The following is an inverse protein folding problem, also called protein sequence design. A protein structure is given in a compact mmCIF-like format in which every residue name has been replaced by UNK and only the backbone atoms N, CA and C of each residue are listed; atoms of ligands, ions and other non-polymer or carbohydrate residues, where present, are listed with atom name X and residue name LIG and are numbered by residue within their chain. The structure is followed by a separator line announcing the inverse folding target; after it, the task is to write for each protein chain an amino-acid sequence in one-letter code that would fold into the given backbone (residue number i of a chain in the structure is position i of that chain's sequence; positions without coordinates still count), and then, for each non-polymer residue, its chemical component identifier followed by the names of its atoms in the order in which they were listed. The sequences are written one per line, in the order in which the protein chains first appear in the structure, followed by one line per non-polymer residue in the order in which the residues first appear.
data_IF_611818956457
#
_entry.id   IF_611818956457
#
_cell.length_a   1.000
_cell.length_b   1.000
_cell.length_c   1.000
_cell.angle_alpha   90.00
_cell.angle_beta   90.00
_cell.angle_gamma   90.00
#
_symmetry.space_group_name_H-M   'P 1'
#
loop_
_entity.id
_entity.type
_entity.pdbx_description
1 polymer ?
#
# COMPACT_ATOMS: atom_id res chain seq x y z
N UNK A 1 13.84 -4.37 0.88
CA UNK A 1 15.12 -4.54 2.17
C UNK A 1 16.00 -3.48 1.67
N UNK A 2 16.41 -2.29 2.62
CA UNK A 2 17.49 -1.70 2.52
C UNK A 2 17.47 -0.76 0.81
N UNK A 3 16.32 -0.43 0.58
CA UNK A 3 15.84 0.61 -0.42
C UNK A 3 16.10 -0.51 -1.58
N UNK A 4 15.71 -2.04 -1.60
CA UNK A 4 15.96 -2.82 -2.78
C UNK A 4 14.39 -3.18 -2.75
N UNK A 5 14.14 -4.35 -3.87
CA UNK A 5 12.76 -4.92 -3.98
C UNK A 5 13.49 -5.88 -4.12
N UNK A 6 12.64 -7.11 -3.20
CA UNK A 6 13.09 -8.19 -3.44
C UNK A 6 12.10 -9.15 -3.75
N UNK A 7 11.97 -10.91 -3.95
CA UNK A 7 10.75 -11.99 -3.85
C UNK A 7 11.13 -13.05 -3.33
N UNK A 8 10.08 -13.56 -2.62
CA UNK A 8 10.59 -15.08 -1.88
C UNK A 8 8.96 -15.46 -1.88
N UNK A 9 8.88 -16.78 -2.43
CA UNK A 9 7.83 -17.49 -2.20
C UNK A 9 7.30 -17.40 -0.49
N UNK A 10 6.03 -17.41 -0.76
CA UNK A 10 5.12 -17.58 0.41
C UNK A 10 5.46 -18.46 1.19
N UNK A 11 6.15 -19.45 1.08
CA UNK A 11 6.57 -20.55 2.46
C UNK A 11 8.33 -20.45 2.75
N UNK A 12 8.43 -19.38 1.73
CA UNK A 12 9.99 -18.47 2.84
C UNK A 12 10.67 -19.14 1.95
N UNK A 13 12.18 -18.62 2.51
CA UNK A 13 13.45 -19.29 1.85
C UNK A 13 14.30 -17.59 0.98
N UNK A 14 15.01 -18.80 -0.13
CA UNK A 14 16.01 -17.94 -0.38
C UNK A 14 14.82 -16.59 -1.35
N UNK A 15 15.72 -15.13 -0.96
CA UNK A 15 14.70 -13.99 -1.49
C UNK A 15 15.70 -13.54 -2.79
N UNK A 16 15.88 -13.23 -3.83
CA UNK A 16 16.63 -13.14 -4.69
C UNK A 16 16.48 -11.41 -4.79
N UNK A 17 17.58 -10.55 -5.07
CA UNK A 17 17.37 -9.28 -5.24
C UNK A 17 16.72 -8.85 -6.94
N UNK A 18 15.52 -8.09 -7.01
CA UNK A 18 14.54 -7.78 -8.44
C UNK A 18 15.61 -6.57 -8.59
N UNK A 19 15.64 -5.72 -7.97
CA UNK A 19 16.43 -3.92 -8.26
C UNK A 19 17.57 -3.95 -7.66
N UNK A 20 18.56 -3.53 -8.41
CA UNK A 20 20.12 -2.90 -8.05
C UNK A 20 20.02 -1.10 -7.66
N UNK A 21 19.51 -0.97 -8.31
CA UNK A 21 19.86 0.79 -8.75
C UNK A 21 20.09 0.85 -7.15
N UNK A 22 21.04 2.06 -7.06
CA UNK A 22 21.40 3.13 -5.81
C UNK A 22 20.52 3.69 -4.88
N UNK A 23 18.95 4.00 -5.75
CA UNK A 23 18.21 4.79 -5.24
C UNK A 23 17.27 4.34 -4.44
N UNK A 24 16.48 4.75 -3.63
CA UNK A 24 15.51 3.83 -2.66
C UNK A 24 14.03 3.63 -3.80
N UNK A 25 13.93 2.57 -3.32
CA UNK A 25 12.50 1.60 -3.63
C UNK A 25 11.95 1.01 -2.94
N UNK A 26 10.40 1.40 -3.18
CA UNK A 26 9.52 0.77 -2.20
C UNK A 26 8.00 0.64 -3.21
N UNK A 27 7.24 0.40 -1.51
CA UNK A 27 6.00 0.00 -2.10
C UNK A 27 5.32 -0.81 -3.64
N UNK A 28 6.05 -2.10 -3.85
CA UNK A 28 6.08 -2.77 -5.01
C UNK A 28 4.52 -3.64 -4.62
N UNK A 29 3.70 -3.37 -5.92
CA UNK A 29 2.33 -4.06 -7.10
C UNK A 29 2.51 -4.68 -7.28
N UNK A 30 1.67 -6.15 -7.45
CA UNK A 30 1.61 -6.76 -8.54
C UNK A 30 0.28 -6.63 -9.82
N UNK A 31 0.84 -6.84 -10.70
CA UNK A 31 0.10 -6.61 -11.95
C UNK A 31 -1.06 -7.93 -11.99
N UNK A 32 -1.99 -7.55 -11.90
CA UNK A 32 -3.14 -9.06 -12.44
C UNK A 32 -3.01 -10.51 -12.76
N UNK A 33 -1.95 -10.44 -13.96
CA UNK A 33 -1.62 -11.79 -14.58
C UNK A 33 -0.18 -11.94 -13.79
N UNK A 34 0.35 -11.03 -12.35
CA UNK A 34 1.76 -11.67 -11.77
C UNK A 34 2.80 -11.53 -12.95
N UNK A 35 2.57 -10.79 -13.90
CA UNK A 35 3.76 -10.65 -14.90
C UNK A 35 4.75 -9.64 -14.68
N UNK A 36 3.79 -8.66 -14.04
CA UNK A 36 4.79 -7.17 -13.85
C UNK A 36 4.66 -6.84 -12.28
N UNK A 37 5.96 -6.06 -11.61
CA UNK A 37 5.72 -5.45 -10.37
C UNK A 37 6.08 -3.77 -10.75
N UNK A 38 4.86 -3.11 -10.34
CA UNK A 38 5.08 -1.64 -10.24
C UNK A 38 5.52 -1.11 -8.74
N UNK A 39 6.33 -0.25 -8.89
CA UNK A 39 7.07 0.47 -7.66
C UNK A 39 7.23 1.70 -7.67
N UNK A 40 7.49 2.71 -6.58
CA UNK A 40 8.20 3.62 -6.57
C UNK A 40 9.52 3.74 -6.49
N UNK A 41 10.02 4.90 -6.99
CA UNK A 41 11.70 5.11 -7.15
C UNK A 41 12.02 6.31 -6.97
N UNK A 42 13.35 6.96 -6.06
CA UNK A 42 13.35 8.15 -6.00
C UNK A 42 15.15 8.77 -7.35
N UNK A 43 14.89 7.78 -7.97
CA UNK A 43 16.29 7.75 -8.30
C UNK A 43 16.07 9.40 -9.96
N UNK A 44 15.40 9.88 -9.67
CA UNK A 44 15.09 10.93 -10.52
C UNK A 44 14.74 12.52 -9.40
N UNK A 45 15.46 11.89 -8.17
CA UNK A 45 15.06 12.94 -7.46
C UNK A 45 13.31 13.01 -6.39
N UNK A 46 12.93 12.69 -6.79
CA UNK A 46 11.21 12.46 -5.80
C UNK A 46 10.49 10.91 -6.59
N UNK A 47 9.95 10.51 -6.14
CA UNK A 47 9.57 9.21 -5.98
C UNK A 47 8.73 9.17 -7.55
N UNK A 48 8.92 8.57 -8.31
CA UNK A 48 8.24 8.12 -9.58
C UNK A 48 7.70 6.55 -9.69
N UNK A 49 6.55 6.31 -10.19
CA UNK A 49 6.31 4.85 -10.93
C UNK A 49 7.25 4.28 -11.50
N UNK A 50 7.80 3.27 -11.32
CA UNK A 50 8.53 2.66 -12.59
C UNK A 50 7.57 1.18 -12.44
N UNK A 51 7.66 0.20 -13.53
CA UNK A 51 7.71 -0.72 -13.78
C UNK A 51 8.73 -1.96 -14.03
N UNK A 52 8.35 -3.28 -14.39
CA UNK A 52 9.56 -4.05 -14.55
C UNK A 52 8.70 -5.29 -14.65
N UNK A 53 8.93 -6.35 -15.20
CA UNK A 53 8.83 -7.69 -15.34
C UNK A 53 8.94 -8.48 -13.96
N UNK A 54 7.78 -9.19 -13.53
CA UNK A 54 8.16 -9.68 -11.92
C UNK A 54 9.28 -11.00 -12.31
N UNK A 55 10.13 -11.14 -12.77
CA UNK A 55 11.62 -11.98 -12.86
C UNK A 55 12.60 -10.74 -12.35
N UNK A 56 12.15 -9.61 -12.25
CA UNK A 56 13.45 -8.73 -12.52
C UNK A 56 13.93 -8.29 -13.77
N UNK A 57 14.91 -7.43 -14.04
CA UNK A 57 15.25 -6.80 -15.28
C UNK A 57 15.08 -5.52 -15.23
N UNK A 58 15.19 -4.79 -16.65
CA UNK A 58 15.14 -3.19 -16.47
C UNK A 58 13.92 -2.59 -15.92
N UNK A 59 13.78 -2.00 -14.88
CA UNK A 59 12.56 -0.78 -15.12
C UNK A 59 12.17 0.17 -15.83
N UNK A 60 11.15 0.39 -16.38
CA UNK A 60 10.66 1.14 -17.19
C UNK A 60 10.02 2.29 -15.95
N UNK A 61 10.11 3.86 -16.47
CA UNK A 61 9.50 4.43 -15.73
C UNK A 61 8.48 5.16 -16.52
N UNK A 62 7.29 5.37 -15.48
CA UNK A 62 5.53 5.63 -16.08
C UNK A 62 5.19 6.85 -15.76
N UNK A 63 5.69 7.43 -14.86
CA UNK A 63 5.23 9.10 -14.48
C UNK A 63 6.84 9.66 -13.86
N UNK A 64 6.09 10.88 -14.20
CA UNK A 64 7.37 12.12 -14.19
C UNK A 64 7.37 13.35 -13.34
N UNK A 65 6.31 13.32 -12.19
CA UNK A 65 5.53 14.70 -12.08
C UNK A 65 6.86 15.46 -10.70
N UNK A 66 6.94 16.43 -10.19
CA UNK A 66 7.92 16.86 -9.48
C UNK A 66 6.99 16.53 -7.94
N UNK A 67 6.36 15.60 -8.08
CA UNK A 67 5.24 15.67 -6.18
C UNK A 67 5.57 13.95 -6.39
N UNK A 68 5.98 13.19 -5.18
CA UNK A 68 6.10 11.93 -4.78
C UNK A 68 4.51 11.31 -5.43
N UNK A 69 5.18 10.60 -5.99
CA UNK A 69 3.56 9.27 -6.91
C UNK A 69 4.00 7.69 -6.02
N UNK A 70 2.99 7.46 -4.90
CA UNK A 70 3.23 6.15 -4.97
C UNK A 70 1.98 5.11 -5.19
N UNK A 71 2.67 4.30 -5.76
CA UNK A 71 1.52 3.30 -6.37
C UNK A 71 0.40 2.08 -5.43
N UNK A 72 -0.57 2.16 -5.66
CA UNK A 72 -1.67 1.92 -4.38
C UNK A 72 -1.90 0.15 -5.26
N UNK A 73 -2.18 0.01 -6.44
CA UNK A 73 -2.77 -1.40 -6.91
C UNK A 73 -2.86 -1.32 -8.92
N UNK A 74 -2.97 -1.94 -9.69
CA UNK A 74 -3.22 -2.02 -10.92
C UNK A 74 -4.93 -2.14 -10.56
N UNK A 75 -5.53 -1.98 -12.11
CA UNK A 75 -6.70 -1.93 -11.80
C UNK A 75 -6.73 -3.48 -12.51
N UNK A 76 -8.12 -3.89 -12.13
CA UNK A 76 -8.53 -5.70 -12.08
C UNK A 76 -8.24 -5.84 -13.97
N UNK A 77 -8.46 -4.83 -14.89
CA UNK A 77 -8.21 -5.30 -16.00
C UNK A 77 -6.19 -5.44 -16.44
N UNK A 78 -5.41 -4.67 -15.63
CA UNK A 78 -4.50 -4.79 -15.55
C UNK A 78 -4.09 -3.78 -16.67
N UNK A 79 -4.55 -2.51 -17.15
CA UNK A 79 -4.53 -1.36 -17.76
C UNK A 79 -3.75 -0.19 -17.42
N UNK A 80 -4.50 0.07 -16.05
CA UNK A 80 -3.63 1.08 -15.16
C UNK A 80 -3.32 1.12 -14.17
N UNK A 81 -2.44 1.97 -13.31
CA UNK A 81 -2.05 1.66 -12.01
C UNK A 81 -2.21 2.72 -11.51
N UNK A 82 -3.28 2.81 -10.18
CA UNK A 82 -3.77 3.52 -9.54
C UNK A 82 -2.24 4.20 -8.34
N UNK A 83 -2.61 5.48 -8.33
CA UNK A 83 -1.66 6.07 -7.60
C UNK A 83 -1.88 6.93 -6.63
N UNK A 84 -1.88 7.41 -5.41
CA UNK A 84 -1.80 8.45 -4.55
C UNK A 84 -0.22 9.50 -4.52
N UNK A 85 -0.92 11.09 -4.78
CA UNK A 85 -0.03 12.07 -4.99
C UNK A 85 -0.69 13.42 -4.49
N UNK A 86 0.20 14.16 -4.22
CA UNK A 86 0.05 16.09 -3.99
C UNK A 86 0.43 16.63 -5.60
N UNK A 87 -0.08 16.59 -6.24
CA UNK A 87 0.35 17.16 -7.62
C UNK A 87 -0.64 18.43 -7.06
N UNK A 88 0.67 19.56 -7.95
CA UNK A 88 -0.49 20.98 -7.50
C UNK A 88 -1.21 21.39 -8.41
N UNK A 89 -2.32 21.87 -7.84
CA UNK A 89 -3.58 22.21 -8.49
C UNK A 89 -2.93 23.18 -9.62
N UNK A 90 -3.72 23.92 -10.56
CA UNK A 90 -3.89 25.01 -11.25
C UNK A 90 -3.96 26.31 -10.33
N UNK A 91 -3.50 27.47 -10.29
CA UNK A 91 -3.32 28.25 -9.65
C UNK A 91 -4.95 28.87 -9.27
N UNK A 92 -5.62 28.93 -10.43
CA UNK A 92 -7.54 29.18 -10.36
C UNK A 92 -8.01 28.36 -9.36
N UNK A 93 -7.76 27.24 -9.25
CA UNK A 93 -8.06 25.59 -8.38
C UNK A 93 -7.04 25.57 -7.17
N UNK A 94 -6.42 26.35 -6.43
CA UNK A 94 -5.15 26.23 -5.28
C UNK A 94 -5.75 26.89 -4.47
N UNK A 95 -6.57 26.14 -3.68
CA UNK A 95 -7.51 26.88 -2.27
C UNK A 95 -6.44 27.00 -1.18
N UNK A 96 -5.52 25.39 -0.98
CA UNK A 96 -4.53 25.38 -0.64
C UNK A 96 -3.22 24.94 -0.64
N UNK A 97 -2.26 25.30 -1.00
CA UNK A 97 -1.22 24.30 -1.65
C UNK A 97 -0.55 23.81 -0.04
N UNK A 98 -0.90 22.81 -0.47
CA UNK A 98 -0.06 21.88 0.85
C UNK A 98 -0.04 20.57 0.05
N UNK A 99 0.76 19.94 0.38
CA UNK A 99 1.50 18.84 0.01
C UNK A 99 0.99 17.76 1.15
N UNK A 100 0.13 18.13 2.17
CA UNK A 100 -0.53 17.02 3.24
C UNK A 100 -1.49 16.41 2.68
N UNK A 101 -2.59 16.70 1.95
CA UNK A 101 -3.65 16.30 0.86
C UNK A 101 -3.03 15.49 -0.17
N UNK A 102 -2.96 14.40 0.14
CA UNK A 102 -2.98 13.25 -1.59
C UNK A 102 -4.38 13.12 -1.91
N UNK A 103 -4.52 13.17 -3.47
CA UNK A 103 -5.17 12.96 -4.25
C UNK A 103 -5.18 11.27 -5.21
N UNK A 104 -6.23 10.35 -5.69
CA UNK A 104 -5.85 9.49 -6.34
C UNK A 104 -6.01 10.10 -8.06
N UNK A 105 -5.04 8.94 -8.14
CA UNK A 105 -4.63 9.34 -9.94
C UNK A 105 -4.26 8.35 -10.43
N UNK A 106 -4.32 7.73 -11.82
CA UNK A 106 -4.01 6.70 -12.34
C UNK A 106 -3.04 7.05 -14.00
N UNK A 107 -1.95 5.87 -13.99
CA UNK A 107 -1.70 6.09 -15.10
C UNK A 107 -1.31 4.56 -15.76
N UNK A 108 -1.33 4.64 -17.15
CA UNK A 108 -1.08 3.44 -18.51
C UNK A 108 -0.28 2.91 -18.07
N UNK A 109 -0.18 1.52 -17.96
CA UNK A 109 0.83 0.60 -17.24
C UNK A 109 1.64 0.43 -18.53
N UNK A 110 1.49 0.85 -19.78
CA UNK A 110 2.27 1.02 -20.70
C UNK A 110 2.95 2.15 -20.67
N UNK A 111 2.45 3.11 -20.20
CA UNK A 111 3.04 4.35 -19.87
C UNK A 111 2.15 5.81 -20.73
N UNK A 112 2.18 6.89 -20.52
CA UNK A 112 1.11 7.67 -20.77
C UNK A 112 0.88 8.75 -19.93
N UNK A 113 -0.41 9.39 -20.29
CA UNK A 113 -0.44 10.69 -19.34
C UNK A 113 -1.50 9.98 -18.11
N UNK A 114 -1.15 11.03 -16.91
CA UNK A 114 -1.65 10.68 -15.69
C UNK A 114 -2.76 11.60 -16.05
N UNK A 115 -4.24 10.47 -15.10
CA UNK A 115 -5.31 11.07 -15.62
C UNK A 115 -5.74 11.30 -13.70
N UNK A 116 -6.18 12.64 -13.31
CA UNK A 116 -6.97 12.38 -11.62
C UNK A 116 -8.20 11.10 -11.75
N UNK A 117 -8.09 10.88 -10.75
CA UNK A 117 -9.66 9.34 -10.39
C UNK A 117 -10.41 10.18 -8.97
N UNK A 118 -9.68 10.67 -8.39
CA UNK A 118 -10.83 11.65 -7.27
C UNK A 118 -9.55 12.81 -6.99
N UNK A 119 -10.51 13.66 -6.57
CA UNK A 119 -10.07 14.96 -6.36
C UNK A 119 -10.57 15.02 -4.49
N UNK A 120 -10.80 13.64 -3.71
CA UNK A 120 -11.08 13.31 -2.17
C UNK A 120 -9.54 12.70 -2.27
N UNK A 121 -9.03 12.78 -1.05
CA UNK A 121 -7.91 11.95 -0.53
C UNK A 121 -7.96 10.40 -0.43
N UNK A 122 -7.68 9.75 -1.22
CA UNK A 122 -7.67 8.22 -0.93
C UNK A 122 -6.39 7.65 -1.18
N UNK A 123 -6.10 7.01 -0.09
CA UNK A 123 -4.74 5.74 -0.15
C UNK A 123 -5.09 4.37 0.34
N UNK A 124 -3.98 3.58 -0.22
CA UNK A 124 -4.25 1.93 0.07
C UNK A 124 -5.33 1.51 -0.72
N UNK A 125 -5.57 1.76 -2.22
CA UNK A 125 -6.47 1.15 -3.08
C UNK A 125 -6.61 -0.14 -2.64
N UNK A 126 -7.82 -0.81 -2.64
CA UNK A 126 -8.18 -2.35 -3.08
C UNK A 126 -9.55 -2.19 -3.84
N UNK A 127 -9.39 -2.61 -5.43
CA UNK A 127 -10.50 -2.97 -5.87
C UNK A 127 -11.38 -4.32 -5.93
N UNK A 128 -12.48 -4.17 -6.52
CA UNK A 128 -13.09 -5.04 -6.39
C UNK A 128 -12.97 -5.81 -7.99
N UNK A 129 -13.21 -6.92 -8.44
CA UNK A 129 -12.77 -7.67 -9.69
C UNK A 129 -13.77 -7.61 -10.67
N UNK A 130 -14.57 -7.22 -10.51
CA UNK A 130 -15.85 -6.39 -11.74
C UNK A 130 -14.87 -5.35 -12.02
N UNK A 131 -14.56 -4.14 -10.97
CA UNK A 131 -14.05 -3.24 -11.21
C UNK A 131 -15.32 -2.13 -11.17
N UNK A 132 -16.56 -2.35 -10.14
CA UNK A 132 -17.91 -1.71 -10.21
C UNK A 132 -17.58 -0.97 -8.54
N UNK A 133 -16.69 -1.17 -8.12
CA UNK A 133 -16.29 -0.38 -6.74
C UNK A 133 -14.80 -0.54 -6.38
N UNK A 134 -14.28 0.07 -5.51
CA UNK A 134 -13.15 -0.11 -5.04
C UNK A 134 -13.46 0.61 -3.19
N UNK A 135 -12.05 -0.03 -2.85
CA UNK A 135 -11.98 0.38 -1.18
C UNK A 135 -10.96 1.42 -0.96
N UNK A 136 -11.14 2.19 -0.07
CA UNK A 136 -10.03 3.59 -0.21
C UNK A 136 -9.99 3.73 1.64
N UNK A 137 -8.79 3.98 2.43
CA UNK A 137 -8.54 4.48 3.25
C UNK A 137 -8.70 6.26 3.18
N UNK A 138 -9.40 7.20 3.70
CA UNK A 138 -9.26 8.39 3.58
C UNK A 138 -8.36 9.09 4.35
N UNK A 139 -7.47 10.48 3.91
CA UNK A 139 -6.82 11.27 4.64
C UNK A 139 -7.66 12.48 5.22
N UNK A 140 -7.20 12.87 6.07
CA UNK A 140 -7.97 13.74 6.95
C UNK A 140 -7.22 15.20 7.27
N UNK A 141 -5.59 14.36 7.25
CA UNK A 141 -4.70 15.57 7.29
C UNK A 141 -3.44 14.96 7.67
N UNK A 142 -2.67 16.23 8.54
CA UNK A 142 -1.39 15.14 8.46
C UNK A 142 -1.12 14.51 9.53
N UNK A 143 -0.67 13.06 9.42
CA UNK A 143 -0.76 11.73 10.55
C UNK A 143 0.93 11.33 10.48
N UNK A 144 1.52 11.07 11.43
CA UNK A 144 2.57 10.21 11.40
C UNK A 144 1.88 8.98 11.84
N UNK A 145 2.09 8.28 10.23
CA UNK A 145 1.67 6.75 10.34
C UNK A 145 2.15 5.89 10.91
N UNK A 146 3.68 6.08 11.66
CA UNK A 146 4.59 5.49 12.76
C UNK A 146 4.04 5.42 14.27
N UNK A 147 3.57 6.25 14.35
CA UNK A 147 2.96 6.43 16.33
C UNK A 147 1.55 5.38 16.47
N UNK A 148 1.32 5.29 17.70
CA UNK A 148 0.87 4.45 18.28
C UNK A 148 -0.39 5.19 19.53
N UNK A 149 -1.47 5.03 19.17
CA UNK A 149 -2.97 4.77 20.55
C UNK A 149 -2.94 6.06 20.44
N UNK A 150 -3.48 6.65 18.89
CA UNK A 150 -3.69 7.81 18.23
C UNK A 150 -5.51 7.89 18.38
N UNK A 151 -6.11 8.95 18.80
CA UNK A 151 -7.45 9.18 19.01
C UNK A 151 -7.84 10.68 18.31
N UNK A 152 -8.63 11.08 17.33
CA UNK A 152 -8.61 12.26 16.84
C UNK A 152 -9.54 12.28 15.69
N UNK A 153 -9.80 13.55 15.28
CA UNK A 153 -10.80 14.09 14.06
C UNK A 153 -10.46 13.76 12.71
N UNK A 154 -9.09 13.51 12.99
CA UNK A 154 -8.31 13.32 11.54
C UNK A 154 -7.61 11.90 11.03
N UNK A 155 -8.24 10.74 12.26
CA UNK A 155 -7.83 9.61 12.11
C UNK A 155 -8.54 9.34 10.65
N UNK A 156 -8.06 7.91 10.13
CA UNK A 156 -8.27 7.40 8.74
C UNK A 156 -9.46 6.92 8.90
N UNK A 157 -10.35 6.73 8.28
CA UNK A 157 -11.10 5.73 7.47
C UNK A 157 -11.21 4.98 6.51
N UNK A 158 -12.19 3.81 6.53
CA UNK A 158 -12.10 3.03 5.57
C UNK A 158 -13.36 3.39 4.38
N UNK A 159 -13.42 3.50 3.34
CA UNK A 159 -14.46 3.95 2.38
C UNK A 159 -14.51 3.40 1.31
N UNK A 160 -15.29 3.26 0.71
CA UNK A 160 -16.30 2.31 -0.33
C UNK A 160 -16.42 3.63 -1.59
N UNK A 161 -16.19 3.49 -2.69
CA UNK A 161 -16.27 4.31 -3.78
C UNK A 161 -16.90 3.07 -4.94
N UNK A 162 -18.03 3.92 -5.29
CA UNK A 162 -18.74 3.12 -6.50
C UNK A 162 -18.35 3.66 -7.85
N UNK A 163 -17.72 3.24 -8.68
CA UNK A 163 -17.30 3.98 -9.91
C UNK A 163 -17.84 3.91 -10.87
N UNK A 164 -19.45 3.36 -10.66
CA UNK A 164 -20.39 3.69 -12.06
C UNK A 164 -21.42 4.92 -11.43
N UNK A 165 -21.73 5.32 -10.32
CA UNK A 165 -22.83 6.31 -9.84
C UNK A 165 -21.53 7.37 -8.69
N UNK A 166 -20.49 7.58 -8.34
CA UNK A 166 -19.51 8.26 -8.15
C UNK A 166 -19.99 8.22 -6.57
N UNK A 167 -20.62 7.11 -5.86
CA UNK A 167 -21.09 7.37 -4.82
C UNK A 167 -20.48 6.97 -3.74
N UNK A 168 -19.59 7.70 -2.48
CA UNK A 168 -18.81 7.43 -1.40
C UNK A 168 -19.60 6.71 -0.49
N UNK A 169 -19.00 5.79 0.39
CA UNK A 169 -20.42 4.90 1.15
C UNK A 169 -18.61 4.43 2.41
N UNK A 170 -18.74 5.49 3.69
CA UNK A 170 -18.11 5.33 4.54
C UNK A 170 -19.08 3.63 5.21
N UNK A 171 -17.47 2.70 5.20
CA UNK A 171 -17.71 1.34 6.04
C UNK A 171 -17.21 1.11 7.22
N UNK A 172 -16.24 2.62 7.92
CA UNK A 172 -15.82 2.10 9.10
C UNK A 172 -16.29 3.79 9.99
N UNK A 173 -16.34 3.60 11.25
CA UNK A 173 -16.32 4.78 11.74
C UNK A 173 -15.82 4.96 13.75
N UNK A 174 -14.68 4.75 13.42
CA UNK A 174 -13.88 4.53 14.72
C UNK A 174 -13.47 5.92 14.93
N UNK A 175 -13.29 6.15 16.62
CA UNK A 175 -12.28 7.27 16.77
C UNK A 175 -11.11 6.83 17.07
N UNK A 176 -10.68 5.63 16.62
CA UNK A 176 -8.77 5.26 16.58
C UNK A 176 -8.94 4.92 14.58
N UNK A 177 -7.50 4.73 14.35
CA UNK A 177 -7.22 4.83 12.74
C UNK A 177 -7.80 3.61 12.79
N UNK A 178 -8.44 3.23 11.04
CA UNK A 178 -8.26 2.34 10.42
C UNK A 178 -7.54 2.24 9.64
N UNK A 179 -6.64 1.32 8.52
CA UNK A 179 -5.58 1.15 7.55
C UNK A 179 -6.18 0.32 6.96
N UNK A 180 -5.59 0.26 5.42
CA UNK A 180 -5.41 -1.11 4.43
C UNK A 180 -6.57 -1.86 4.29
N UNK A 181 -7.27 -1.62 3.60
CA UNK A 181 -8.96 -2.18 3.44
C UNK A 181 -8.09 -3.12 1.93
N UNK A 182 -8.74 -4.23 2.38
CA UNK A 182 -8.56 -5.34 1.29
C UNK A 182 -9.72 -6.33 1.46
N UNK A 183 -10.19 -6.72 0.17
CA UNK A 183 -11.27 -7.65 0.03
C UNK A 183 -11.30 -8.96 -0.22
N UNK A 184 -11.84 -9.87 0.35
CA UNK A 184 -11.38 -11.33 0.45
C UNK A 184 -11.71 -11.98 -0.98
N UNK A 185 -11.04 -12.92 -1.43
CA UNK A 185 -11.28 -13.29 -2.45
C UNK A 185 -12.21 -13.72 -2.84
N UNK A 186 -13.89 -13.70 -2.61
CA UNK A 186 -14.87 -14.01 -2.81
C UNK A 186 -15.79 -12.73 -2.56
N UNK A 187 -14.90 -11.65 -2.15
CA UNK A 187 -15.01 -10.01 -2.08
C UNK A 187 -16.43 -10.11 -1.47
N UNK A 188 -16.90 -10.68 -0.04
CA UNK A 188 -17.89 -10.60 0.84
C UNK A 188 -17.23 -9.76 1.88
N UNK A 189 -16.37 -10.07 2.07
CA UNK A 189 -15.50 -9.79 3.90
C UNK A 189 -14.58 -8.55 3.43
N UNK A 190 -14.47 -7.32 4.33
CA UNK A 190 -13.56 -6.42 4.10
C UNK A 190 -12.14 -6.73 5.46
N UNK A 191 -10.93 -7.08 5.27
CA UNK A 191 -10.03 -7.04 6.31
C UNK A 191 -9.05 -5.23 6.49
N UNK A 192 -9.08 -5.45 7.51
CA UNK A 192 -8.72 -4.12 7.74
C UNK A 192 -7.49 -4.13 8.67
N UNK A 193 -6.54 -2.90 8.95
CA UNK A 193 -5.93 -2.35 10.34
C UNK A 193 -6.57 -1.71 11.06
N UNK A 194 -6.85 -1.97 12.12
CA UNK A 194 -7.45 -1.02 13.32
C UNK A 194 -6.71 -1.22 14.92
N UNK A 195 -6.64 -0.04 15.11
CA UNK A 195 -6.04 0.33 16.54
C UNK A 195 -6.76 0.23 17.71
N UNK A 196 -8.23 0.09 17.41
CA UNK A 196 -8.88 -0.05 18.21
C UNK A 196 -8.63 -0.66 19.58
N UNK A 197 -8.16 -1.51 19.97
CA UNK A 197 -7.70 -1.83 21.03
C UNK A 197 -5.84 -1.41 21.30
N UNK A 198 -6.11 -0.28 20.95
CA UNK A 198 -4.46 0.16 21.38
C UNK A 198 -3.44 -0.31 20.43
N UNK A 199 -3.14 -1.13 19.65
CA UNK A 199 -2.18 -1.64 18.99
C UNK A 199 -2.52 -1.99 17.90
N UNK A 200 -2.34 -1.77 16.20
CA UNK A 200 -3.01 -1.99 14.85
C UNK A 200 -2.69 -3.80 15.29
N UNK A 201 -3.91 -4.41 14.75
CA UNK A 201 -4.07 -5.63 14.07
C UNK A 201 -5.01 -5.41 13.55
N UNK A 202 -5.08 -7.24 12.90
CA UNK A 202 -5.59 -7.08 11.42
C UNK A 202 -7.41 -7.65 12.13
N UNK A 203 -8.20 -6.63 11.64
CA UNK A 203 -9.56 -7.33 11.76
C UNK A 203 -10.42 -7.45 10.64
N UNK A 204 -11.51 -8.11 10.60
CA UNK A 204 -12.50 -8.19 9.46
C UNK A 204 -14.13 -8.07 9.65
N UNK A 205 -14.36 -7.93 8.74
CA UNK A 205 -16.40 -7.82 8.71
C UNK A 205 -16.76 -8.44 7.20
N UNK A 206 -18.12 -8.75 7.71
CA UNK A 206 -19.01 -8.74 6.28
C UNK A 206 -19.19 -8.01 5.33
N UNK A 207 -19.04 -7.44 3.81
CA UNK A 207 -19.34 -6.25 3.34
C UNK A 207 -20.49 -5.61 3.40
N UNK A 208 -21.15 -6.51 3.74
CA UNK A 208 -22.85 -6.58 4.18
C UNK A 208 -23.45 -6.32 5.58
N UNK A 209 -22.28 -6.10 6.31
CA UNK A 209 -22.80 -5.95 7.84
C UNK A 209 -21.34 -5.30 8.47
N UNK A 210 -21.13 -3.96 7.94
CA UNK A 210 -20.09 -3.17 8.85
C UNK A 210 -19.49 -3.44 10.57
N UNK A 211 -20.59 -3.62 11.00
CA UNK A 211 -21.03 -3.76 12.40
C UNK A 211 -20.65 -5.02 12.76
N UNK A 212 -20.39 -6.33 12.06
CA UNK A 212 -20.20 -7.64 12.59
C UNK A 212 -18.27 -7.64 12.46
N UNK A 213 -17.67 -6.86 12.96
CA UNK A 213 -16.59 -6.47 12.96
C UNK A 213 -15.66 -7.92 13.86
N UNK A 214 -14.87 -8.70 13.82
CA UNK A 214 -13.96 -9.74 14.33
C UNK A 214 -12.46 -9.70 13.98
N UNK A 215 -11.77 -9.72 15.37
CA UNK A 215 -10.06 -10.19 15.51
C UNK A 215 -9.62 -11.09 14.96
N UNK A 216 -8.87 -10.97 13.87
CA UNK A 216 -7.94 -11.81 12.97
C UNK A 216 -6.84 -11.97 13.39
N UNK A 217 -5.89 -10.73 14.18
CA UNK A 217 -4.75 -10.78 14.60
C UNK A 217 -5.11 -10.19 16.27
N UNK A 218 -4.27 -10.70 17.39
CA UNK A 218 -3.98 -10.40 18.82
C UNK A 218 -3.21 -9.78 19.03
N UNK A 219 -2.19 -9.34 18.44
CA UNK A 219 -0.37 -8.98 19.17
C UNK A 219 -0.72 -7.84 20.16
N UNK A 220 -0.05 -7.77 21.23
CA UNK A 220 -0.25 -7.22 22.35
C UNK A 220 1.17 -5.72 22.66
N UNK A 221 2.42 -6.05 21.93
CA UNK A 221 3.26 -5.12 21.95
C UNK A 221 3.83 -4.40 20.69
N UNK A 222 3.49 -4.97 19.92
CA UNK A 222 3.58 -3.98 18.43
C UNK A 222 2.87 -3.73 17.23
N UNK A 223 2.77 -3.02 16.83
CA UNK A 223 1.54 -3.17 15.58
C UNK A 223 2.08 -4.10 14.35
N UNK A 224 0.72 -4.76 13.76
CA UNK A 224 0.80 -5.33 12.92
C UNK A 224 0.72 -4.47 11.22
N UNK A 225 1.32 -4.41 10.25
CA UNK A 225 1.82 -3.20 9.46
C UNK A 225 1.48 -3.97 8.21
N UNK A 226 1.52 -3.05 6.97
CA UNK A 226 1.31 -3.84 5.59
C UNK A 226 0.60 -5.05 5.28
N UNK A 227 -0.79 -5.36 5.43
CA UNK A 227 -1.34 -5.92 5.38
C UNK A 227 -1.78 -6.40 4.17
N UNK A 228 -1.68 -7.39 3.36
CA UNK A 228 -1.77 -7.73 1.99
C UNK A 228 -2.52 -9.52 1.76
N UNK A 229 -2.84 -9.38 1.02
CA UNK A 229 -3.88 -10.96 0.99
C UNK A 229 -3.57 -11.62 -0.89
N UNK A 230 -3.26 -12.95 -0.53
CA UNK A 230 -3.07 -13.51 -1.81
C UNK A 230 -4.41 -14.01 -2.50
N UNK A 231 -4.74 -14.27 -3.57
CA UNK A 231 -5.95 -14.94 -4.27
C UNK A 231 -6.57 -16.13 -3.04
N UNK A 232 -5.79 -17.10 -2.45
CA UNK A 232 -6.29 -17.92 -1.95
C UNK A 232 -6.79 -17.66 -0.44
N UNK A 233 -6.76 -16.42 -0.09
CA UNK A 233 -7.17 -16.16 1.25
C UNK A 233 -6.11 -15.95 1.77
N UNK A 234 -4.62 -16.23 1.69
CA UNK A 234 -3.72 -15.99 2.70
C UNK A 234 -3.32 -14.80 3.11
N UNK A 235 -3.16 -14.27 4.13
CA UNK A 235 -2.75 -13.07 5.24
C UNK A 235 -1.30 -12.99 4.75
N UNK A 236 -0.80 -12.01 4.60
CA UNK A 236 0.40 -11.70 5.01
C UNK A 236 0.61 -10.22 5.31
N UNK A 237 1.52 -9.75 6.15
CA UNK A 237 1.42 -8.72 6.91
C UNK A 237 3.15 -8.83 7.83
N UNK A 238 3.52 -7.74 8.42
CA UNK A 238 4.70 -7.64 9.13
C UNK A 238 4.01 -7.10 11.09
N UNK A 239 4.73 -7.64 11.57
CA UNK A 239 5.06 -7.53 12.87
C UNK A 239 6.28 -8.10 13.46
N UNK A 240 6.90 -6.73 13.88
CA UNK A 240 8.33 -6.77 14.88
C UNK A 240 9.65 -7.41 14.45
N UNK A 241 8.94 -6.22 13.10
CA UNK A 241 10.35 -6.06 11.93
C UNK A 241 10.45 -7.54 11.27
N UNK A 242 9.30 -8.41 11.44
CA UNK A 242 8.91 -9.95 10.82
C UNK A 242 8.04 -10.11 9.73
N UNK A 243 7.93 -10.85 9.10
CA UNK A 243 6.90 -11.00 7.94
C UNK A 243 6.39 -12.46 8.50
N UNK A 244 4.77 -12.42 8.27
CA UNK A 244 3.94 -13.60 8.92
C UNK A 244 2.94 -13.64 7.88
N UNK A 245 2.79 -15.39 7.50
CA UNK A 245 1.25 -15.24 7.08
C UNK A 245 0.08 -16.08 7.66
N UNK A 246 -1.13 -16.56 7.60
CA UNK A 246 -1.59 -16.47 8.20
C UNK A 246 -2.86 -16.90 7.14
N UNK A 247 -3.82 -18.12 7.34
CA UNK A 247 -4.60 -18.49 6.21
C UNK A 247 -6.43 -18.58 7.18
N UNK A 248 -7.00 -17.70 7.14
CA UNK A 248 -8.55 -17.61 7.77
C UNK A 248 -8.28 -17.42 10.07
N UNK A 249 -8.67 -18.17 10.52
CA UNK A 249 -8.55 -18.43 11.50
C UNK A 249 -6.62 -19.26 12.31
N UNK A 250 -6.16 -19.58 11.00
CA UNK A 250 -5.32 -20.20 12.02
C UNK A 250 -3.93 -19.83 12.54
N UNK A 251 -3.12 -19.98 13.09
CA UNK A 251 -1.95 -19.69 13.83
C UNK A 251 -1.38 -18.92 13.16
N UNK A 252 -0.79 -17.60 13.15
CA UNK A 252 0.25 -16.87 12.37
C UNK A 252 1.58 -17.36 11.83
N UNK A 253 2.11 -17.87 10.99
CA UNK A 253 3.47 -18.40 10.95
C UNK A 253 4.48 -17.36 10.55
N UNK A 254 5.64 -17.05 10.92
CA UNK A 254 6.49 -16.58 10.76
C UNK A 254 7.01 -17.18 9.03
N UNK A 255 7.69 -16.33 8.18
CA UNK A 255 8.28 -16.41 7.36
C UNK A 255 9.79 -16.62 7.57
N UNK A 256 10.48 -17.49 7.04
CA UNK A 256 12.15 -17.34 7.11
C UNK A 256 12.56 -17.30 5.94
N UNK A 257 13.06 -15.96 6.19
CA UNK A 257 13.79 -15.22 4.62
C UNK A 257 14.90 -15.40 4.54
N UNK A 258 15.64 -15.83 3.53
CA UNK A 258 17.18 -15.66 3.40
C UNK A 258 17.36 -14.47 2.07
N UNK A 259 18.07 -13.76 2.82
CA UNK A 259 18.77 -12.62 1.57
C UNK A 259 20.00 -12.35 1.62
N UNK A 260 20.20 -13.10 0.06
CA UNK A 260 21.38 -13.33 -0.05
C UNK A 260 21.85 -12.17 -1.14
N UNK A 261 23.03 -11.68 -0.45
CA UNK A 261 23.43 -10.72 -1.46
C UNK A 261 24.91 -10.58 -1.67
N UNK A 262 25.30 -10.38 -2.70
CA UNK A 262 26.67 -9.60 -3.05
C UNK A 262 26.94 -8.45 -2.93
N UNK A 263 26.70 -7.53 -2.34
CA UNK A 263 27.40 -6.41 -1.97
C UNK A 263 28.68 -6.84 -0.77
N UNK A 264 29.72 -6.17 -1.63
CA UNK A 264 30.98 -5.41 -0.96
C UNK A 264 30.12 -4.60 -0.03
N UNK A 265 30.46 -5.09 1.88
CA UNK A 265 29.42 -3.95 2.36
C UNK A 265 30.35 -2.18 2.02
N UNK A 266 29.88 -1.27 1.39
CA UNK A 266 30.02 -0.27 0.86
C UNK A 266 29.93 0.57 2.67
N UNK A 267 31.67 0.47 3.19
CA UNK A 267 31.75 0.71 4.40
C UNK A 267 31.77 2.55 4.34
N UNK A 268 30.59 3.20 4.26
CA UNK A 268 30.92 4.60 4.26
C UNK A 268 31.78 5.14 5.67
N UNK A 269 32.57 5.48 5.60
CA UNK A 269 33.67 6.17 6.24
C UNK A 269 33.13 7.46 6.84
N UNK A 270 32.49 7.78 7.28
CA UNK A 270 31.93 8.73 8.07
C UNK A 270 32.51 9.44 8.66
N UNK A 271 33.14 10.20 8.23
CA UNK A 271 34.27 11.82 9.09
C UNK A 271 33.16 12.87 9.45
N UNK A 272 33.51 12.81 10.82
CA UNK A 272 33.07 13.80 11.37
C UNK A 272 33.70 15.19 11.97
N UNK A 273 33.63 15.90 10.84
CA UNK A 273 34.31 17.55 10.89
C UNK A 273 33.65 18.36 12.49
N UNK A 274 34.66 18.66 13.13
CA UNK A 274 34.17 18.93 14.30
C UNK A 274 34.34 20.87 14.15
#
# INVERSE_FOLDING_TARGET
YKGDIYKVPAGGGVAPQLTTHPSYECTPIWSPDSKQIAFASDRNGNFDIFIMPSTGGTAQILTTNSASELPSIFTPDGKYILFSASIQDPAQSAMFPTTAMTELYKVPANGGRTEQVLGTPAEAVCYATSGEFFLYQDRKGFEDEWRKHHTSSITRDIWMYNTQTGKHTNLTNHAGEDRNPILSPDEKSVYILSEREGSFNAYNFPLDNTQSLKTVTSFKTHPVRFLSMSHDGTLCYTYDGEIYTQKGNATPQKTDIDIVRDDQDKIADLTFTN
#
